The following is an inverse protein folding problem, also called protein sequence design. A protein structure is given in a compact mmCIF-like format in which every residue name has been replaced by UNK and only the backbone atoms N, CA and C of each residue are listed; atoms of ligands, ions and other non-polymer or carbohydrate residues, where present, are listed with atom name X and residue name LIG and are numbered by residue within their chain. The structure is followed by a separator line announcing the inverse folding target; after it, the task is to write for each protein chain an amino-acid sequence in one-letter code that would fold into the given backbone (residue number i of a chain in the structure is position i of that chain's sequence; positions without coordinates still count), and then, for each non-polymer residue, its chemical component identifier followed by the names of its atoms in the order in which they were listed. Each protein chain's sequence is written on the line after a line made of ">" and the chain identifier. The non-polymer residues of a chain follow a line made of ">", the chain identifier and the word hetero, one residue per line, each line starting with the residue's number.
data_IF_879485631155
#
_entry.id   IF_879485631155
#
_cell.length_a   1.000
_cell.length_b   1.000
_cell.length_c   1.000
_cell.angle_alpha   90.00
_cell.angle_beta   90.00
_cell.angle_gamma   90.00
#
_symmetry.space_group_name_H-M   'P 1'
#
loop_
_entity.id
_entity.type
_entity.pdbx_description
1 polymer ?
#
# COMPACT_ATOMS: atom_id res chain seq x y z
N UNK A 1 17.18 12.69 -18.23
CA UNK A 1 15.19 12.07 -18.12
C UNK A 1 14.68 12.99 -17.77
N UNK A 2 13.90 12.98 -19.02
CA UNK A 2 12.76 14.08 -19.36
C UNK A 2 11.55 13.49 -19.28
N UNK A 3 10.81 14.15 -18.96
CA UNK A 3 9.48 14.11 -18.70
C UNK A 3 8.55 12.81 -19.64
N UNK A 4 8.98 12.65 -20.70
CA UNK A 4 8.80 11.92 -22.08
C UNK A 4 9.47 10.50 -21.61
N UNK A 5 10.80 10.60 -21.21
CA UNK A 5 11.36 9.17 -20.70
C UNK A 5 10.79 8.46 -19.65
N UNK A 6 9.92 9.57 -18.79
CA UNK A 6 8.97 9.04 -17.11
C UNK A 6 7.74 8.73 -17.99
N UNK A 7 6.82 9.45 -18.58
CA UNK A 7 5.63 8.88 -19.46
C UNK A 7 6.20 7.67 -20.45
N UNK A 8 6.96 7.64 -21.18
CA UNK A 8 7.22 6.27 -22.00
C UNK A 8 7.56 5.42 -20.54
N UNK A 9 8.12 5.35 -19.71
CA UNK A 9 8.62 3.79 -18.49
C UNK A 9 7.30 3.82 -17.83
N UNK A 10 6.35 4.97 -17.88
CA UNK A 10 5.00 4.78 -17.11
C UNK A 10 4.32 4.06 -18.12
N UNK A 11 4.27 4.64 -19.27
CA UNK A 11 2.77 3.51 -20.24
C UNK A 11 3.38 2.24 -20.93
N UNK A 12 4.28 2.07 -20.56
CA UNK A 12 4.89 0.67 -21.12
C UNK A 12 5.20 0.92 -22.54
N UNK A 13 5.25 1.78 -23.26
CA UNK A 13 5.30 1.90 -24.75
C UNK A 13 6.00 0.94 -25.10
N UNK A 14 6.24 0.06 -26.00
CA UNK A 14 7.45 -0.87 -26.53
C UNK A 14 8.19 -0.09 -27.43
N UNK A 15 9.26 -0.16 -26.70
CA UNK A 15 10.78 1.29 -27.85
C UNK A 15 11.45 0.05 -28.20
N UNK A 16 11.15 -0.97 -28.88
CA UNK A 16 12.37 -2.12 -28.74
C UNK A 16 12.81 -2.99 -27.26
N UNK A 17 12.82 -4.48 -27.57
CA UNK A 17 13.61 -5.05 -26.78
C UNK A 17 12.66 -6.37 -25.65
N UNK A 18 13.14 -7.85 -26.06
CA UNK A 18 12.24 -8.85 -25.49
C UNK A 18 12.81 -8.92 -23.79
N UNK A 19 14.06 -8.57 -23.59
CA UNK A 19 14.24 -8.30 -22.13
C UNK A 19 13.71 -7.12 -21.55
N UNK A 20 12.98 -5.78 -21.91
CA UNK A 20 11.67 -5.28 -21.35
C UNK A 20 10.33 -5.95 -20.64
N UNK A 21 10.03 -7.70 -21.88
CA UNK A 21 9.46 -8.19 -21.19
C UNK A 21 9.40 -9.39 -19.67
N UNK A 22 10.38 -9.83 -19.97
CA UNK A 22 10.93 -10.64 -18.87
C UNK A 22 10.83 -9.89 -17.35
N UNK A 23 11.42 -8.28 -17.58
CA UNK A 23 11.54 -7.83 -16.28
C UNK A 23 10.28 -7.68 -15.64
N UNK A 24 9.30 -6.88 -16.76
CA UNK A 24 8.09 -6.77 -16.17
C UNK A 24 7.36 -8.09 -14.99
N UNK A 25 7.42 -9.42 -15.93
CA UNK A 25 7.16 -10.58 -15.50
C UNK A 25 7.75 -11.18 -14.24
N UNK A 26 8.57 -11.15 -13.80
CA UNK A 26 9.67 -10.89 -12.66
C UNK A 26 9.14 -10.12 -11.53
N UNK A 27 9.02 -8.57 -11.87
CA UNK A 27 8.44 -7.52 -11.13
C UNK A 27 7.35 -7.88 -10.56
N UNK A 28 6.16 -8.69 -11.75
CA UNK A 28 4.80 -8.69 -10.88
C UNK A 28 5.02 -9.84 -10.14
N UNK A 29 6.07 -11.02 -10.57
CA UNK A 29 6.06 -12.38 -9.43
C UNK A 29 6.08 -12.02 -8.20
N UNK A 30 7.57 -11.04 -8.21
CA UNK A 30 8.01 -9.93 -7.32
C UNK A 30 7.29 -9.55 -6.21
N UNK A 31 6.32 -8.59 -6.88
CA UNK A 31 5.17 -7.86 -6.15
C UNK A 31 4.49 -8.95 -5.32
N UNK A 32 3.90 -10.57 -6.29
CA UNK A 32 2.85 -11.38 -5.77
C UNK A 32 3.52 -11.97 -4.86
N UNK A 33 4.24 -12.28 -4.15
CA UNK A 33 5.68 -13.40 -3.48
C UNK A 33 5.80 -12.13 -2.33
N UNK A 34 6.16 -10.99 -2.61
CA UNK A 34 6.38 -10.57 -1.16
C UNK A 34 5.49 -9.78 -0.57
N UNK A 35 4.16 -9.63 -1.35
CA UNK A 35 2.96 -8.95 -0.69
C UNK A 35 2.25 -10.22 0.38
N UNK A 36 2.27 -11.26 -0.37
CA UNK A 36 1.77 -12.74 0.41
C UNK A 36 2.43 -13.10 2.04
N UNK A 37 3.85 -12.92 1.48
CA UNK A 37 5.06 -13.26 2.64
C UNK A 37 4.96 -11.94 3.45
N UNK A 38 4.38 -10.83 3.19
CA UNK A 38 4.62 -10.03 3.73
C UNK A 38 3.16 -9.58 4.74
N UNK A 39 2.16 -9.88 4.46
CA UNK A 39 0.64 -10.17 4.88
C UNK A 39 0.78 -11.34 5.83
N UNK A 40 1.65 -12.33 5.74
CA UNK A 40 1.71 -13.87 6.24
C UNK A 40 2.48 -12.98 8.19
N UNK A 41 3.00 -12.48 7.82
CA UNK A 41 3.95 -11.90 8.95
C UNK A 41 3.39 -10.84 9.65
N UNK A 42 2.59 -9.82 8.89
CA UNK A 42 1.77 -8.86 9.78
C UNK A 42 0.82 -9.85 9.77
N UNK A 43 0.31 -10.66 9.57
CA UNK A 43 -0.85 -11.75 10.45
C UNK A 43 -0.59 -12.34 12.05
N UNK A 44 1.00 -12.95 11.75
CA UNK A 44 1.52 -13.44 12.91
C UNK A 44 2.27 -12.31 13.86
N UNK A 45 2.61 -11.33 13.49
CA UNK A 45 2.85 -10.38 14.46
C UNK A 45 1.43 -9.40 15.06
N UNK A 46 0.60 -9.50 14.49
CA UNK A 46 -1.08 -9.19 15.05
C UNK A 46 -1.35 -10.14 16.09
N UNK A 47 -1.00 -11.60 15.30
CA UNK A 47 -1.54 -12.82 16.39
C UNK A 47 -0.91 -12.40 17.68
N UNK A 48 0.81 -12.19 17.35
CA UNK A 48 1.39 -12.18 18.71
C UNK A 48 1.26 -11.13 19.52
N UNK A 49 1.10 -10.08 18.95
CA UNK A 49 0.56 -8.85 19.99
C UNK A 49 -0.43 -8.74 20.52
N UNK A 50 -1.52 -9.53 20.19
CA UNK A 50 -2.80 -9.47 20.75
C UNK A 50 -2.79 -10.35 22.60
N UNK A 51 -3.88 -9.28 23.15
CA UNK A 51 -3.40 -9.62 24.90
C UNK A 51 -3.23 -10.98 25.09
N UNK A 52 -4.32 -12.05 24.82
CA UNK A 52 -3.97 -13.32 25.43
C UNK A 52 -3.13 -13.97 25.07
N UNK A 53 -2.31 -13.64 23.96
CA UNK A 53 -1.36 -14.13 23.19
C UNK A 53 0.29 -13.92 23.91
N UNK A 54 0.44 -12.34 24.01
CA UNK A 54 1.54 -11.45 24.27
C UNK A 54 1.39 -11.64 25.98
N UNK A 55 0.81 -12.19 26.62
CA UNK A 55 0.67 -12.42 28.22
C UNK A 55 1.48 -13.74 28.36
N UNK A 56 1.16 -14.72 27.65
CA UNK A 56 1.47 -16.03 27.69
C UNK A 56 3.23 -15.53 26.76
N UNK A 57 3.68 -15.30 25.66
CA UNK A 57 5.16 -15.25 25.06
C UNK A 57 5.55 -14.33 26.09
N UNK A 58 5.46 -13.24 25.90
CA UNK A 58 6.50 -12.13 26.89
C UNK A 58 6.01 -11.75 28.60
N UNK A 59 5.96 -12.92 29.21
CA UNK A 59 6.00 -13.54 30.62
C UNK A 59 6.95 -12.59 31.54
N UNK A 60 8.28 -12.48 31.11
CA UNK A 60 9.22 -11.79 31.74
C UNK A 60 9.07 -10.22 31.44
N UNK A 61 9.60 -9.50 31.99
CA UNK A 61 10.18 -7.96 32.30
C UNK A 61 11.21 -7.43 30.85
N UNK A 62 12.30 -8.62 31.02
CA UNK A 62 13.24 -8.21 29.99
C UNK A 62 12.76 -8.49 28.40
N UNK A 63 11.92 -9.15 28.21
CA UNK A 63 11.22 -10.48 27.49
C UNK A 63 9.93 -9.19 27.06
N UNK A 64 9.40 -8.51 27.79
CA UNK A 64 8.40 -7.41 27.44
C UNK A 64 8.97 -5.84 26.83
N UNK A 65 10.11 -5.42 27.50
CA UNK A 65 10.91 -4.56 26.82
C UNK A 65 11.29 -4.96 25.56
N UNK A 66 11.80 -5.87 24.88
CA UNK A 66 11.77 -6.01 23.66
C UNK A 66 10.95 -6.37 22.56
N UNK A 67 9.75 -7.31 23.02
CA UNK A 67 8.32 -6.89 22.51
C UNK A 67 7.97 -5.40 22.64
N UNK A 68 7.78 -4.33 23.19
CA UNK A 68 7.66 -3.24 23.20
C UNK A 68 8.45 -2.54 21.57
N UNK A 69 9.67 -3.24 21.66
CA UNK A 69 10.39 -2.53 20.71
C UNK A 69 9.89 -2.55 19.69
N UNK A 70 10.05 -3.97 19.49
CA UNK A 70 9.58 -4.74 18.09
C UNK A 70 8.43 -4.54 17.42
N UNK A 71 7.34 -4.09 18.37
CA UNK A 71 6.14 -3.82 17.79
C UNK A 71 5.86 -2.27 17.88
N UNK A 72 7.12 -1.55 18.23
CA UNK A 72 6.54 0.26 18.14
C UNK A 72 7.87 0.08 16.46
N UNK A 73 8.70 -0.25 15.83
CA UNK A 73 9.82 -0.42 15.13
C UNK A 73 8.73 -1.30 13.65
N UNK A 74 8.21 -2.23 14.06
CA UNK A 74 7.15 -2.94 13.56
C UNK A 74 6.25 -2.15 13.00
N UNK A 75 5.52 -1.02 13.75
CA UNK A 75 4.83 -0.47 13.24
C UNK A 75 5.31 0.98 12.25
N UNK A 76 6.36 1.26 12.81
CA UNK A 76 7.38 2.33 11.86
C UNK A 76 7.11 1.80 10.76
N UNK A 77 7.32 0.71 10.14
CA UNK A 77 7.68 -0.06 8.85
C UNK A 77 6.25 -0.12 8.04
N UNK A 78 5.24 -0.21 8.80
CA UNK A 78 4.20 -0.82 8.04
C UNK A 78 3.33 0.81 7.81
N UNK A 79 3.95 1.24 8.60
CA UNK A 79 3.37 2.91 8.54
C UNK A 79 4.06 3.10 7.04
N UNK A 80 5.46 3.14 6.84
CA UNK A 80 6.59 3.69 5.79
C UNK A 80 5.92 2.93 4.95
N UNK A 81 5.62 1.67 4.68
CA UNK A 81 4.85 0.56 3.69
C UNK A 81 3.83 1.19 2.79
N UNK A 82 2.86 1.72 4.63
CA UNK A 82 1.46 2.26 3.66
C UNK A 82 1.75 3.53 2.58
N UNK A 83 2.59 4.66 3.10
CA UNK A 83 2.87 5.88 2.57
C UNK A 83 3.58 5.90 0.79
N UNK A 84 4.35 4.40 1.14
CA UNK A 84 5.20 4.28 -0.49
C UNK A 84 4.20 3.47 -0.84
N UNK A 85 2.91 2.56 -0.37
CA UNK A 85 1.43 2.21 -1.36
C UNK A 85 0.84 3.28 -1.76
N UNK A 86 0.21 3.97 -1.18
CA UNK A 86 -0.23 5.32 -1.15
C UNK A 86 0.37 6.25 -2.80
N UNK A 87 1.33 6.34 -2.54
CA UNK A 87 2.41 7.27 -3.76
C UNK A 87 2.08 6.48 -4.75
N UNK A 88 2.82 4.44 -4.75
CA UNK A 88 2.46 3.94 -5.71
C UNK A 88 1.04 4.08 -6.43
N UNK A 89 -0.35 3.98 -5.63
CA UNK A 89 -1.38 4.00 -5.99
C UNK A 89 -1.39 5.77 -7.17
N UNK A 90 -1.43 6.66 -6.51
CA UNK A 90 -1.17 7.48 -7.02
C UNK A 90 -0.59 7.76 -8.55
N UNK A 91 0.36 7.22 -8.43
CA UNK A 91 1.39 6.79 -9.78
C UNK A 91 0.82 6.11 -10.84
N UNK A 92 0.10 4.77 -10.56
CA UNK A 92 -0.83 4.02 -11.07
C UNK A 92 -1.74 4.50 -11.91
N UNK A 93 -2.92 5.96 -10.74
CA UNK A 93 -3.85 6.75 -11.75
C UNK A 93 -3.77 7.24 -12.72
N UNK A 94 -1.86 7.81 -13.33
CA UNK A 94 -1.86 8.33 -14.33
C UNK A 94 -1.73 7.77 -15.44
N UNK A 95 -1.63 6.85 -15.74
CA UNK A 95 -1.32 6.07 -16.76
C UNK A 95 -3.02 5.70 -17.27
N UNK A 96 -3.40 4.90 -15.84
CA UNK A 96 -4.94 4.92 -15.97
C UNK A 96 -5.81 5.95 -16.46
N UNK A 97 -6.25 7.02 -16.67
CA UNK A 97 -6.57 8.36 -17.04
C UNK A 97 -6.25 8.81 -18.33
N UNK A 98 -4.60 8.44 -18.68
CA UNK A 98 -3.93 8.69 -19.74
C UNK A 98 -5.00 7.74 -21.18
N UNK A 99 -4.67 6.90 -20.69
CA UNK A 99 -5.28 5.21 -21.31
C UNK A 99 -6.68 5.55 -21.87
N UNK A 100 -7.34 6.10 -20.69
CA UNK A 100 -9.06 6.46 -20.30
C UNK A 100 -9.21 7.58 -21.36
N UNK A 101 -8.68 8.37 -21.28
CA UNK A 101 -8.50 9.55 -22.51
C UNK A 101 -8.66 9.26 -23.76
N UNK A 102 -7.96 8.63 -23.82
CA UNK A 102 -7.37 8.41 -25.21
C UNK A 102 -8.34 7.16 -26.21
N UNK A 103 -8.83 6.19 -24.97
CA UNK A 103 -9.99 5.67 -25.48
C UNK A 103 -10.88 5.84 -25.89
N UNK A 104 -11.44 7.13 -24.70
CA UNK A 104 -12.75 7.82 -25.20
C UNK A 104 -12.87 8.75 -26.44
N UNK A 105 -11.65 9.37 -26.55
CA UNK A 105 -11.28 10.14 -27.81
C UNK A 105 -11.02 8.98 -29.57
N UNK A 106 -10.92 8.24 -28.70
CA UNK A 106 -11.14 6.78 -30.76
C UNK A 106 -12.47 6.13 -30.46
N UNK A 107 -13.28 6.52 -29.44
CA UNK A 107 -14.52 5.94 -29.63
C UNK A 107 -15.60 7.53 -30.22
N UNK A 108 -14.79 8.35 -30.48
CA UNK A 108 -16.11 9.40 -31.48
C UNK A 108 -16.34 9.09 -32.72
N UNK A 109 -17.24 9.00 -33.55
CA UNK A 109 -17.08 8.29 -34.48
C UNK A 109 -16.81 8.97 -35.73
N UNK A 110 -15.51 8.82 -36.60
CA UNK A 110 -14.99 9.69 -37.79
C UNK A 110 -13.98 10.35 -37.51
N UNK A 111 -13.06 9.65 -36.20
CA UNK A 111 -11.79 9.86 -35.84
C UNK A 111 -10.84 9.04 -36.79
N UNK A 112 -10.06 9.74 -37.88
CA UNK A 112 -9.61 8.56 -39.09
C UNK A 112 -7.80 8.81 -38.11
N UNK A 113 -7.27 9.59 -37.94
CA UNK A 113 -5.85 10.00 -37.35
C UNK A 113 -5.63 10.71 -36.07
N UNK A 114 -5.21 10.42 -34.89
CA UNK A 114 -4.69 11.19 -34.03
C UNK A 114 -2.96 11.08 -33.80
N UNK A 115 -2.98 13.00 -33.69
CA UNK A 115 -1.59 13.57 -34.07
C UNK A 115 -1.30 13.23 -32.03
N UNK A 116 -0.38 12.43 -31.97
CA UNK A 116 0.17 12.39 -30.65
C UNK A 116 1.18 12.86 -29.89
N UNK A 117 1.54 14.22 -30.83
CA UNK A 117 2.26 15.47 -30.40
C UNK A 117 1.69 16.47 -29.31
N UNK A 118 0.42 16.22 -29.26
CA UNK A 118 -0.51 16.71 -27.84
C UNK A 118 -0.75 16.09 -26.69
N UNK A 119 0.02 14.83 -26.64
CA UNK A 119 -0.38 14.00 -26.40
C UNK A 119 1.60 13.52 -25.30
N UNK A 120 2.54 14.36 -25.56
CA UNK A 120 4.19 14.23 -24.99
C UNK A 120 5.26 13.60 -25.82
N UNK A 121 4.23 12.85 -27.12
CA UNK A 121 5.04 11.78 -28.18
C UNK A 121 6.04 12.33 -29.34
N UNK A 122 6.85 12.37 -29.25
CA UNK A 122 7.65 13.48 -30.89
C UNK A 122 6.47 12.68 -31.65
N UNK A 123 5.78 13.93 -32.47
CA UNK A 123 5.21 13.88 -34.01
C UNK A 123 5.12 12.88 -34.31
N UNK A 124 4.32 11.78 -33.35
CA UNK A 124 3.81 10.27 -34.23
C UNK A 124 2.62 10.55 -34.71
N UNK A 125 1.65 10.60 -35.58
CA UNK A 125 0.37 10.36 -35.97
C UNK A 125 -0.04 9.44 -36.35
N UNK A 126 -1.16 8.68 -35.65
CA UNK A 126 -1.51 7.24 -35.50
C UNK A 126 -3.20 7.78 -36.12
N UNK A 127 -2.50 6.50 -37.92
CA UNK A 127 -3.74 6.48 -38.64
C UNK A 127 -4.21 5.29 -39.14
N UNK A 128 -5.23 4.68 -39.73
CA UNK A 128 -5.54 3.49 -40.40
C UNK A 128 -5.34 2.49 -39.38
N UNK A 129 -4.93 1.07 -40.23
CA UNK A 129 -4.79 -0.18 -39.57
C UNK A 129 -3.87 -0.06 -37.71
N UNK A 130 -3.44 0.82 -38.05
CA UNK A 130 -1.85 1.48 -36.74
C UNK A 130 -2.93 1.69 -35.51
N UNK A 131 -4.44 2.71 -35.83
CA UNK A 131 -4.92 3.30 -35.42
C UNK A 131 -5.63 1.93 -34.67
N UNK A 132 -6.61 1.29 -35.47
CA UNK A 132 -7.61 0.52 -35.02
C UNK A 132 -6.68 -0.84 -34.03
N UNK A 133 -5.75 -1.37 -34.43
CA UNK A 133 -4.71 -2.09 -34.00
C UNK A 133 -4.48 -1.49 -32.08
N UNK A 134 -4.20 0.04 -31.85
CA UNK A 134 -4.02 0.45 -30.97
C UNK A 134 -5.22 0.65 -30.23
N UNK A 135 -6.30 0.82 -30.80
CA UNK A 135 -8.08 0.66 -30.25
C UNK A 135 -8.18 -0.67 -29.84
N UNK A 136 -7.79 -1.56 -30.37
CA UNK A 136 -8.52 -3.10 -29.85
C UNK A 136 -7.11 -3.25 -28.81
N UNK A 137 -6.02 -3.08 -28.29
CA UNK A 137 -4.89 -3.42 -27.52
C UNK A 137 -5.15 -2.38 -26.52
N UNK A 138 -5.62 -1.36 -26.77
CA UNK A 138 -5.79 -0.06 -25.51
C UNK A 138 -6.38 -0.89 -24.13
N UNK A 139 -7.95 -1.33 -25.06
CA UNK A 139 -9.20 -1.78 -24.32
C UNK A 139 -8.43 -3.26 -23.32
N UNK A 140 -7.68 -3.82 -23.85
CA UNK A 140 -6.66 -4.82 -22.70
C UNK A 140 -6.25 -4.65 -21.56
N UNK A 141 -5.47 -3.01 -22.67
CA UNK A 141 -4.59 -2.59 -21.33
C UNK A 141 -5.01 -2.08 -20.43
N UNK A 142 -5.70 -1.13 -20.51
CA UNK A 142 -6.70 -0.48 -19.91
C UNK A 142 -7.56 -1.07 -18.84
N UNK A 143 -8.22 -2.20 -19.20
CA UNK A 143 -8.94 -3.49 -18.46
C UNK A 143 -7.51 -4.30 -17.07
N UNK A 144 -6.58 -4.47 -17.90
CA UNK A 144 -5.07 -4.52 -16.61
C UNK A 144 -4.90 -3.89 -16.04
N UNK A 145 -4.40 -2.24 -16.38
CA UNK A 145 -4.31 -1.01 -15.63
C UNK A 145 -5.33 -0.81 -14.73
N UNK A 146 -7.06 -1.59 -14.86
CA UNK A 146 -8.03 -0.95 -14.38
C UNK A 146 -8.01 -2.01 -13.09
N UNK A 147 -7.38 -3.03 -12.88
CA UNK A 147 -7.09 -3.99 -12.55
C UNK A 147 -6.40 -3.81 -10.98
N UNK A 148 -5.74 -3.75 -11.73
CA UNK A 148 -4.04 -3.67 -11.04
C UNK A 148 -4.32 -2.11 -9.95
N UNK A 149 -4.91 -1.13 -10.32
CA UNK A 149 -5.69 0.29 -9.76
C UNK A 149 -6.16 -0.36 -8.26
N UNK A 150 -7.61 -0.93 -9.09
CA UNK A 150 -8.22 -1.54 -7.98
C UNK A 150 -7.51 -2.54 -6.58
N UNK A 151 -6.56 -3.25 -6.98
CA UNK A 151 -5.71 -4.11 -6.51
C UNK A 151 -4.91 -3.61 -5.41
N UNK A 152 -4.10 -2.29 -5.65
CA UNK A 152 -3.40 -1.37 -5.44
C UNK A 152 -3.89 -0.85 -4.37
N UNK A 153 -4.92 0.15 -4.18
CA UNK A 153 -6.24 0.56 -3.38
C UNK A 153 -6.49 -0.16 -2.46
N UNK A 154 -6.89 -1.53 -2.84
CA UNK A 154 -7.17 -2.43 -1.64
C UNK A 154 -6.35 -2.70 -0.78
N UNK A 155 -4.90 -2.83 -1.16
CA UNK A 155 -3.52 -3.09 -0.40
C UNK A 155 -3.44 -1.70 0.46
N UNK A 156 -3.82 -0.48 0.20
CA UNK A 156 -3.47 0.56 0.68
C UNK A 156 -4.18 0.62 1.79
N UNK A 157 -5.55 0.25 1.83
CA UNK A 157 -6.60 0.12 2.68
C UNK A 157 -6.17 -0.71 3.68
N UNK A 158 -6.44 -2.12 3.08
CA UNK A 158 -6.10 -3.11 4.40
C UNK A 158 -4.61 -2.59 4.59
N UNK A 159 -3.60 -1.90 4.41
CA UNK A 159 -2.45 -1.62 5.34
C UNK A 159 -3.01 -0.35 6.32
N UNK A 160 -3.51 0.39 6.07
CA UNK A 160 -4.31 1.52 6.82
C UNK A 160 -5.12 0.63 7.93
N UNK A 161 -5.47 -0.34 7.84
CA UNK A 161 -6.93 -0.88 8.92
C UNK A 161 -6.07 -1.66 9.64
N UNK A 162 -4.80 -2.16 9.12
CA UNK A 162 -4.12 -2.89 10.08
C UNK A 162 -3.34 -2.22 11.00
N UNK A 163 -2.65 -1.24 10.30
CA UNK A 163 -2.23 0.50 11.24
C UNK A 163 -2.91 0.33 12.43
N UNK A 164 -4.56 0.85 12.16
CA UNK A 164 -5.56 1.78 13.60
C UNK A 164 -5.63 0.07 14.11
N UNK A 165 -5.81 -0.94 13.64
CA UNK A 165 -5.83 -2.16 14.32
C UNK A 165 -4.49 -2.62 15.47
N UNK A 166 -3.40 -2.10 14.70
CA UNK A 166 -2.39 -2.23 15.58
C UNK A 166 -1.66 -1.28 16.47
N UNK A 167 -1.80 -0.28 16.05
CA UNK A 167 -2.46 1.34 17.34
C UNK A 167 -3.22 0.93 18.16
N UNK A 168 -4.37 0.57 18.22
CA UNK A 168 -5.37 0.25 18.79
C UNK A 168 -5.07 -0.85 19.89
N UNK A 169 -4.36 -1.82 19.42
CA UNK A 169 -3.82 -3.02 20.12
C UNK A 169 -2.37 -2.51 21.50
N UNK A 170 -1.99 -1.78 20.85
CA UNK A 170 -0.70 -1.18 21.23
C UNK A 170 -1.03 -0.35 22.81
N UNK A 171 -2.09 0.59 22.27
CA UNK A 171 -3.16 0.84 23.56
C UNK A 171 -3.77 0.08 24.52
N UNK A 172 -4.23 -0.51 24.54
CA UNK A 172 -5.06 -1.47 24.64
C UNK A 172 -3.70 -1.78 25.60
N UNK A 173 -2.92 -2.69 25.73
CA UNK A 173 -1.42 -3.43 26.07
C UNK A 173 -1.17 -2.20 27.40
N UNK A 174 -0.66 -1.00 27.15
CA UNK A 174 -0.43 0.16 27.38
C UNK A 174 -1.18 0.59 28.32
N UNK A 175 -2.61 0.58 28.58
CA UNK A 175 -3.17 0.74 29.26
C UNK A 175 -3.79 -0.47 30.98
N UNK A 176 -3.84 -1.77 30.09
CA UNK A 176 -3.96 -2.62 31.08
C UNK A 176 -2.68 -2.89 32.02
N UNK A 177 -1.64 -2.74 31.53
CA UNK A 177 -0.75 -2.66 31.98
C UNK A 177 -0.20 -1.78 33.09
N UNK A 178 -0.75 -0.39 32.94
CA UNK A 178 -0.87 0.71 33.88
C UNK A 178 -1.88 0.06 34.98
N UNK A 179 -2.66 -0.20 34.89
CA UNK A 179 -4.02 -0.83 35.64
C UNK A 179 -3.63 -1.78 36.68
N UNK A 180 -2.66 -3.02 35.82
CA UNK A 180 -2.02 -3.71 36.39
C UNK A 180 -1.17 -3.08 37.73
N UNK A 181 -0.02 -2.45 37.02
CA UNK A 181 1.15 -2.09 38.01
C UNK A 181 0.79 -0.95 39.33
N UNK A 182 -0.29 -0.36 38.90
CA UNK A 182 -0.89 0.62 39.79
C UNK A 182 -1.62 -0.19 41.24
N UNK A 183 -2.14 -1.80 40.78
CA UNK A 183 -2.68 -2.70 41.12
C UNK A 183 -1.63 -3.42 42.49
N UNK A 184 -0.34 -3.78 42.28
CA UNK A 184 0.81 -3.94 42.86
C UNK A 184 1.68 -2.67 43.73
N UNK A 185 1.38 -1.33 43.60
CA UNK A 185 1.95 -0.44 43.78
C UNK A 185 1.71 -0.20 45.89
N UNK A 186 2.87 -0.27 46.16
CA UNK A 186 2.61 -0.13 47.91
C UNK A 186 1.76 1.23 48.24
N UNK A 187 1.10 0.95 49.11
CA UNK A 187 0.03 2.29 49.42
C UNK A 187 1.34 3.71 50.24
N UNK A 188 1.11 4.52 49.19
CA UNK A 188 2.01 5.38 49.73
C UNK A 188 2.67 6.45 48.04
N UNK A 189 3.11 5.83 46.90
CA UNK A 189 3.22 6.17 46.17
C UNK A 189 1.90 6.44 44.91
N UNK A 190 2.79 7.73 44.24
CA UNK A 190 1.48 8.85 43.38
C UNK A 190 1.21 7.44 41.98
N UNK A 191 -0.16 7.29 41.91
CA UNK A 191 -0.93 6.40 41.19
C UNK A 191 -0.36 7.15 39.72
N UNK A 192 0.09 6.03 38.86
CA UNK A 192 0.68 6.30 37.75
C UNK A 192 -0.50 6.22 36.70
N UNK A 193 -0.95 7.79 36.47
CA UNK A 193 -2.43 7.60 35.64
C UNK A 193 -2.13 7.63 34.17
N UNK A 194 -2.46 6.49 33.74
CA UNK A 194 -2.54 6.46 32.17
C UNK A 194 -3.49 7.73 31.24
N UNK A 195 -3.08 9.35 30.84
CA UNK A 195 -3.94 9.61 30.35
C UNK A 195 -5.17 9.70 29.29
N UNK A 196 -5.23 8.80 29.27
CA UNK A 196 -6.63 7.76 28.79
C UNK A 196 -7.75 7.05 29.27
N UNK A 197 -7.34 6.73 30.86
CA UNK A 197 -7.32 6.14 31.70
C UNK A 197 -9.25 7.17 32.65
N UNK A 198 -10.45 7.17 31.57
CA UNK A 198 -11.40 7.87 31.78
C UNK A 198 -12.08 6.57 33.11
N UNK A 199 -11.15 5.74 33.66
CA UNK A 199 -12.25 5.10 34.98
C UNK A 199 -12.33 6.66 36.40
N UNK A 200 -13.21 7.12 35.60
CA UNK A 200 -13.04 8.33 37.15
C UNK A 200 -13.75 7.05 38.24
N UNK A 201 -12.72 7.25 39.35
CA UNK A 201 -13.10 7.21 40.81
C UNK A 201 -14.08 7.45 41.71
N UNK A 202 -15.04 6.58 40.92
CA UNK A 202 -16.64 6.61 42.31
C UNK A 202 -17.14 5.89 42.42
N UNK A 203 -16.52 4.82 43.50
CA UNK A 203 -17.48 3.88 44.04
C UNK A 203 -16.08 3.68 45.12
#
# INVERSE_FOLDING_TARGET
>A
MTWVDYLQTILMLPRHSVHSLWFMDYTIIGVIVSMFVLGTIFLVIGHISSEPTSRRVFSSSSKNRCARGLNMGFLSFVYILTVCWIFATAVLFVPLVLLGLLYYITDYEGLTSIDLKYYGFEAKELSGEALTTFVTEAKDVLICYGCAYISSVLVAISLIHFLISMTANITHLTDNRFAALNAYEPPGEEMRNSKHSNLDTNM
#
